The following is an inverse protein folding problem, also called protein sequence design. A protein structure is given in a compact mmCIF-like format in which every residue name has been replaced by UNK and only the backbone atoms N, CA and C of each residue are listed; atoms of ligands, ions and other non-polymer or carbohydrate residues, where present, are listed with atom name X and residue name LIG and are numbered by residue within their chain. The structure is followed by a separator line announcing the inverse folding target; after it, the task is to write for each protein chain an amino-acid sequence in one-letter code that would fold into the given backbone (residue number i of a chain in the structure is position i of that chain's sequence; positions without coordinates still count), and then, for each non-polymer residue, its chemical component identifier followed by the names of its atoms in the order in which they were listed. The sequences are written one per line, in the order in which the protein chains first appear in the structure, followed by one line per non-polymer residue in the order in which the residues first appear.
data_IF_538054916437
#
_entry.id   IF_538054916437
#
_cell.length_a   1.000
_cell.length_b   1.000
_cell.length_c   1.000
_cell.angle_alpha   90.00
_cell.angle_beta   90.00
_cell.angle_gamma   90.00
#
_symmetry.space_group_name_H-M   'P 1'
#
loop_
_entity.id
_entity.type
_entity.pdbx_description
1 polymer ?
#
# COMPACT_ATOMS: atom_id res chain seq x y z
N UNK A 1 1.03 19.26 -19.26
CA UNK A 1 2.26 19.50 -18.83
C UNK A 1 2.68 18.16 -19.07
N UNK A 2 3.41 17.42 -19.39
CA UNK A 2 4.26 16.02 -19.06
C UNK A 2 5.95 16.20 -18.75
N UNK A 3 5.57 16.50 -17.47
CA UNK A 3 7.05 16.45 -16.59
C UNK A 3 7.93 15.29 -16.87
N UNK A 4 7.64 14.68 -18.29
CA UNK A 4 7.95 13.35 -18.39
C UNK A 4 9.82 13.32 -19.36
N UNK A 5 10.06 14.64 -19.63
CA UNK A 5 11.01 14.96 -20.83
C UNK A 5 12.21 15.53 -19.69
N UNK A 6 11.84 15.86 -18.77
CA UNK A 6 13.76 16.33 -18.04
C UNK A 6 14.49 14.82 -16.83
N UNK A 7 14.17 13.56 -16.93
CA UNK A 7 14.46 12.79 -16.20
C UNK A 7 15.82 12.25 -17.41
N UNK A 8 16.98 11.83 -16.65
CA UNK A 8 17.95 11.14 -17.62
C UNK A 8 17.96 9.98 -17.90
N UNK A 9 17.78 9.47 -18.89
CA UNK A 9 16.82 8.28 -19.04
C UNK A 9 17.35 6.80 -18.37
N UNK A 10 18.44 6.93 -18.06
CA UNK A 10 19.01 5.81 -17.06
C UNK A 10 18.34 5.85 -15.69
N UNK A 11 17.95 6.84 -15.05
CA UNK A 11 17.25 6.71 -13.65
C UNK A 11 15.74 6.58 -13.97
N UNK A 12 15.29 6.65 -15.25
CA UNK A 12 13.73 6.09 -15.35
C UNK A 12 13.39 4.68 -15.30
N UNK A 13 14.56 3.76 -15.41
CA UNK A 13 14.46 2.49 -14.89
C UNK A 13 14.78 2.26 -13.86
N UNK A 14 15.48 3.40 -13.24
CA UNK A 14 15.61 2.72 -11.52
C UNK A 14 15.20 3.01 -10.96
N UNK A 15 14.30 4.09 -11.29
CA UNK A 15 13.17 4.25 -10.54
C UNK A 15 11.27 3.88 -10.72
N UNK A 16 11.48 3.41 -12.29
CA UNK A 16 10.39 2.41 -12.54
C UNK A 16 10.52 1.33 -11.54
N UNK A 17 11.49 0.31 -11.57
CA UNK A 17 11.88 -0.38 -10.79
C UNK A 17 11.93 -1.03 -9.35
N UNK A 18 12.34 0.31 -9.23
CA UNK A 18 12.31 0.47 -7.38
C UNK A 18 10.74 0.64 -7.12
N UNK A 19 9.50 1.63 -7.75
CA UNK A 19 8.11 1.02 -7.83
C UNK A 19 7.98 -0.08 -7.67
N UNK A 20 7.69 -0.48 -8.61
CA UNK A 20 7.52 -1.78 -9.11
C UNK A 20 8.00 -2.76 -7.78
N UNK A 21 9.41 -2.88 -7.29
CA UNK A 21 10.04 -3.50 -5.99
C UNK A 21 9.22 -3.22 -4.57
N UNK A 22 8.71 -2.18 -4.44
CA UNK A 22 8.14 -1.50 -3.36
C UNK A 22 6.07 -1.93 -3.24
N UNK A 23 5.93 -1.90 -4.95
CA UNK A 23 4.32 -2.18 -4.99
C UNK A 23 4.58 -3.73 -5.10
N UNK A 24 5.05 -4.64 -5.27
CA UNK A 24 5.13 -5.99 -5.02
C UNK A 24 5.36 -6.31 -3.54
N UNK A 25 6.28 -5.58 -2.55
CA UNK A 25 6.65 -5.67 -0.99
C UNK A 25 5.41 -5.45 -0.72
N UNK A 26 4.48 -4.15 -0.59
CA UNK A 26 3.08 -3.74 -0.07
C UNK A 26 2.07 -4.80 -0.80
N UNK A 27 2.19 -5.32 -1.83
CA UNK A 27 1.32 -6.89 -2.19
C UNK A 27 1.42 -7.73 -1.23
N UNK A 28 2.62 -8.05 -1.01
CA UNK A 28 2.96 -9.24 -0.07
C UNK A 28 2.52 -9.17 0.86
N UNK A 29 2.97 -8.09 1.63
CA UNK A 29 2.64 -7.60 3.00
C UNK A 29 1.19 -7.90 3.48
N UNK A 30 0.28 -7.44 2.93
CA UNK A 30 -1.58 -7.23 2.85
C UNK A 30 -2.09 -9.11 2.29
N UNK A 31 -0.85 -9.50 1.19
CA UNK A 31 -1.64 -11.29 1.27
C UNK A 31 -0.96 -12.07 2.60
N UNK A 32 0.45 -11.79 3.03
CA UNK A 32 0.83 -12.25 4.31
C UNK A 32 -0.32 -12.35 5.25
N UNK A 33 -0.96 -10.59 5.58
CA UNK A 33 -1.90 -10.48 6.91
C UNK A 33 -2.89 -10.84 6.43
N UNK A 34 -3.92 -11.15 5.26
CA UNK A 34 -4.80 -11.99 4.87
C UNK A 34 -4.57 -13.45 5.27
N UNK A 35 -3.54 -13.73 4.90
CA UNK A 35 -3.46 -15.18 4.87
C UNK A 35 -2.57 -15.92 6.92
N UNK A 36 -3.13 -14.85 7.59
CA UNK A 36 -2.31 -14.98 8.76
C UNK A 36 -1.01 -15.15 9.01
N UNK A 37 0.09 -15.10 7.91
CA UNK A 37 1.47 -15.33 7.84
C UNK A 37 1.99 -14.47 8.66
N UNK A 38 1.68 -12.91 8.80
CA UNK A 38 2.02 -11.67 9.48
C UNK A 38 1.30 -11.36 10.08
N UNK A 39 1.38 -10.94 11.13
CA UNK A 39 0.38 -10.30 12.38
C UNK A 39 1.18 -8.84 12.84
N UNK A 40 0.16 -7.97 13.69
CA UNK A 40 0.86 -6.34 14.25
C UNK A 40 1.69 -7.00 15.23
N UNK A 41 2.49 -6.14 14.81
CA UNK A 41 3.79 -5.90 16.03
C UNK A 41 3.69 -4.97 17.67
N UNK A 42 2.95 -4.73 17.37
CA UNK A 42 1.98 -4.12 18.54
C UNK A 42 0.90 -4.63 19.36
N UNK A 43 0.96 -4.61 20.35
CA UNK A 43 -0.09 -5.61 21.93
C UNK A 43 -1.99 -5.26 21.52
N UNK A 44 -1.82 -5.07 20.28
CA UNK A 44 -3.10 -4.85 19.29
C UNK A 44 -3.09 -4.44 18.40
N UNK A 45 -4.25 -4.35 17.34
CA UNK A 45 -4.67 -4.02 15.85
C UNK A 45 -4.06 -2.97 15.53
N UNK A 46 -3.55 -3.05 14.14
CA UNK A 46 -2.33 -1.91 13.55
C UNK A 46 -3.53 -1.29 12.47
N UNK A 47 -2.49 -0.52 12.01
CA UNK A 47 -3.45 0.45 11.09
C UNK A 47 -4.08 -0.90 9.77
N UNK A 48 -3.02 -1.91 9.18
CA UNK A 48 -3.19 -2.70 8.06
C UNK A 48 -4.51 -4.12 8.64
N UNK A 49 -4.89 -3.80 9.79
CA UNK A 49 -5.43 -5.13 10.59
C UNK A 49 -6.49 -4.39 10.46
N UNK A 50 -7.01 -2.84 10.25
CA UNK A 50 -8.03 -2.05 10.75
C UNK A 50 -8.54 -1.72 9.45
N UNK A 51 -7.67 -1.85 8.60
CA UNK A 51 -8.18 -1.23 6.85
C UNK A 51 -8.72 -2.86 6.10
N UNK A 52 -8.13 -3.71 6.84
CA UNK A 52 -8.61 -5.30 6.57
C UNK A 52 -10.06 -5.78 6.47
N UNK A 53 -9.97 -5.39 7.94
CA UNK A 53 -11.25 -5.32 8.49
C UNK A 53 -12.32 -4.52 8.45
N UNK A 54 -12.19 -3.61 7.36
CA UNK A 54 -13.30 -2.21 7.05
C UNK A 54 -14.05 -3.11 5.86
N UNK A 55 -15.32 -2.52 6.31
CA UNK A 55 -16.38 -2.67 4.97
C UNK A 55 -16.88 -1.40 4.87
N UNK A 56 -17.46 -1.80 3.55
CA UNK A 56 -18.47 -0.25 3.04
C UNK A 56 -19.86 -0.93 3.85
N UNK A 57 -20.89 0.36 3.20
CA UNK A 57 -22.15 0.08 3.63
C UNK A 57 -23.06 -1.14 3.34
N UNK A 58 -22.37 -1.78 2.30
CA UNK A 58 -23.18 -2.93 1.73
C UNK A 58 -22.25 -4.14 2.14
N UNK A 59 -21.58 -4.04 3.57
CA UNK A 59 -20.83 -5.01 3.86
C UNK A 59 -19.60 -5.64 3.12
N UNK A 60 -18.87 -4.81 2.08
CA UNK A 60 -18.21 -5.57 1.10
C UNK A 60 -17.10 -4.90 1.84
N UNK A 61 -15.80 -6.22 2.13
CA UNK A 61 -14.11 -5.46 2.34
C UNK A 61 -13.55 -4.89 1.64
N UNK A 62 -12.60 -3.87 1.83
CA UNK A 62 -11.62 -3.25 1.12
C UNK A 62 -10.93 -4.33 0.02
N UNK A 63 -10.77 -3.66 -1.73
CA UNK A 63 -10.07 -4.32 -2.03
C UNK A 63 -8.52 -4.13 -1.71
N UNK A 64 -7.72 -4.81 -2.00
CA UNK A 64 -6.30 -4.08 -2.16
C UNK A 64 -5.91 -2.87 -2.79
N UNK A 65 -6.16 -2.32 -3.42
CA UNK A 65 -5.96 -0.94 -3.79
C UNK A 65 -6.68 0.01 -3.19
N UNK A 66 -7.96 0.01 -2.30
CA UNK A 66 -8.42 0.54 -1.76
C UNK A 66 -7.46 0.54 -0.13
N UNK A 67 -7.07 -0.28 -0.18
CA UNK A 67 -6.10 -0.45 1.36
C UNK A 67 -5.17 0.55 1.37
N UNK A 68 -4.46 0.36 -0.19
CA UNK A 68 -3.48 0.81 -0.13
C UNK A 68 -3.78 2.68 -0.61
N UNK A 69 -4.72 3.13 -0.71
CA UNK A 69 -5.14 4.28 -0.90
C UNK A 69 -5.27 4.99 0.26
N UNK A 70 -6.18 4.50 1.38
CA UNK A 70 -6.42 4.87 2.21
C UNK A 70 -4.95 4.69 2.96
N UNK A 71 -4.12 3.75 3.11
CA UNK A 71 -2.73 3.43 3.91
C UNK A 71 -2.24 5.33 3.42
N UNK A 72 -2.05 5.34 2.23
CA UNK A 72 -1.00 6.38 1.69
C UNK A 72 -2.15 7.36 2.47
N UNK A 73 -3.17 7.34 2.44
CA UNK A 73 -4.20 8.77 2.56
C UNK A 73 -3.31 8.90 4.60
N UNK A 74 -3.80 8.42 5.04
CA UNK A 74 -3.44 8.16 6.28
C UNK A 74 -1.62 8.79 6.67
N UNK A 75 -1.10 8.24 5.71
CA UNK A 75 0.54 8.49 6.40
C UNK A 75 0.53 10.08 5.82
N UNK A 76 -0.19 10.57 4.73
CA UNK A 76 -0.13 12.15 4.27
C UNK A 76 -0.62 12.95 4.70
N UNK A 77 -1.56 12.39 5.48
CA UNK A 77 -2.74 13.62 6.27
C UNK A 77 -2.23 13.97 7.64
N UNK A 78 -1.25 12.87 8.04
CA UNK A 78 -0.27 12.53 9.26
C UNK A 78 0.89 13.15 9.17
N UNK A 79 1.28 13.89 8.17
CA UNK A 79 2.92 14.64 8.00
C UNK A 79 2.52 16.08 7.69
#
# INVERSE_FOLDING_TARGET
MPFRSKLPFSRKDIIDHGAREIAQFVNQIITDRRQGKSASLSNGLDLLDLLLSAVDDEGKPFTDQEIKEEALTFVLAGS
#
